data_IF_058983026833
#
_entry.id   IF_058983026833
#
_cell.length_a   1.000
_cell.length_b   1.000
_cell.length_c   1.000
_cell.angle_alpha   90.00
_cell.angle_beta   90.00
_cell.angle_gamma   90.00
#
_symmetry.space_group_name_H-M   'P 1'
#
loop_
_entity.id
_entity.type
_entity.pdbx_description
1 polymer ?
#
# COMPACT_ATOMS: atom_id res chain seq x y z
N UNK A 1 -9.54 -11.72 -10.16
CA UNK A 1 -8.67 -11.21 -8.76
C UNK A 1 -6.92 -10.70 -8.78
N UNK A 2 -6.26 -10.95 -9.96
CA UNK A 2 -5.88 -10.03 -10.62
C UNK A 2 -5.82 -8.56 -11.30
N UNK A 3 -6.83 -8.13 -11.68
CA UNK A 3 -6.90 -7.36 -12.15
C UNK A 3 -7.13 -6.51 -10.80
N UNK A 4 -7.86 -7.09 -9.99
CA UNK A 4 -8.09 -6.66 -8.65
C UNK A 4 -7.09 -5.75 -7.83
N UNK A 5 -6.11 -7.19 -7.96
CA UNK A 5 -4.45 -6.24 -7.39
C UNK A 5 -4.67 -5.37 -7.79
N UNK A 6 -4.18 -4.99 -9.32
CA UNK A 6 -3.60 -4.27 -10.00
C UNK A 6 -4.31 -2.59 -9.87
N UNK A 7 -5.56 -2.75 -9.90
CA UNK A 7 -6.37 -1.71 -9.72
C UNK A 7 -6.15 -1.19 -7.72
N UNK A 8 -6.17 -2.14 -7.30
CA UNK A 8 -5.66 -2.01 -5.66
C UNK A 8 -4.39 -1.31 -5.47
N UNK A 9 -3.41 -1.58 -6.47
CA UNK A 9 -1.51 -1.02 -6.26
C UNK A 9 -2.14 -0.12 -6.78
N UNK A 10 -2.86 0.33 -7.95
CA UNK A 10 -2.79 1.83 -8.29
C UNK A 10 -3.27 3.16 -7.25
N UNK A 11 -4.57 2.79 -6.67
CA UNK A 11 -4.91 3.57 -5.46
C UNK A 11 -4.15 3.55 -4.69
N UNK A 12 -3.53 2.65 -4.03
CA UNK A 12 -2.01 2.77 -2.96
C UNK A 12 -1.51 3.38 -3.50
N UNK A 13 -0.58 3.39 -4.68
CA UNK A 13 0.23 4.09 -4.93
C UNK A 13 -0.26 5.37 -5.14
N UNK A 14 -1.15 6.02 -5.92
CA UNK A 14 -1.38 7.19 -5.37
C UNK A 14 -1.62 8.01 -4.41
N UNK A 15 -2.30 7.24 -3.89
CA UNK A 15 -2.45 7.81 -2.42
C UNK A 15 -1.00 8.55 -1.42
N UNK A 16 0.26 7.16 -2.09
CA UNK A 16 1.43 7.28 -1.42
C UNK A 16 2.19 8.52 -2.36
N UNK A 17 1.87 9.10 -3.58
CA UNK A 17 2.03 10.15 -4.17
C UNK A 17 1.79 11.51 -3.59
N UNK A 18 0.36 11.23 -2.85
CA UNK A 18 -0.26 12.50 -2.87
C UNK A 18 0.04 12.69 -1.61
N UNK A 19 0.09 12.06 -0.29
CA UNK A 19 0.58 12.13 0.74
C UNK A 19 1.80 12.14 1.66
N UNK A 20 2.43 11.43 0.49
CA UNK A 20 3.61 11.05 0.92
C UNK A 20 4.23 9.96 2.10
N UNK A 21 4.47 9.73 3.35
CA UNK A 21 4.86 8.14 4.01
C UNK A 21 3.88 8.18 4.90
N UNK A 22 3.34 6.95 4.80
CA UNK A 22 1.97 6.58 5.72
C UNK A 22 1.80 5.83 6.78
N UNK A 23 0.82 5.30 7.63
CA UNK A 23 1.41 4.01 8.04
C UNK A 23 0.52 2.90 7.41
N UNK A 24 0.55 1.74 7.73
CA UNK A 24 -0.28 0.57 6.84
C UNK A 24 -1.53 0.92 7.52
N UNK A 25 -2.31 1.19 8.45
CA UNK A 25 -3.38 1.50 9.44
C UNK A 25 -4.05 2.40 8.65
N UNK A 26 -3.43 3.78 8.48
CA UNK A 26 -3.96 5.25 7.82
C UNK A 26 -3.98 4.56 6.18
N UNK A 27 -3.22 4.07 5.43
CA UNK A 27 -3.51 3.90 4.39
C UNK A 27 -4.24 2.49 3.86
N UNK A 28 -4.70 1.59 5.04
CA UNK A 28 -6.31 0.99 4.59
C UNK A 28 -7.34 1.38 4.92
N UNK A 29 -7.62 2.35 5.70
CA UNK A 29 -8.19 3.36 6.16
C UNK A 29 -8.89 4.57 4.98
N UNK A 30 -7.60 5.03 4.19
CA UNK A 30 -7.66 5.42 3.18
C UNK A 30 -8.32 5.60 1.93
N UNK A 31 -7.72 4.23 2.06
CA UNK A 31 -8.43 3.63 0.39
C UNK A 31 -9.49 2.71 0.84
N UNK A 32 -9.88 2.60 1.90
CA UNK A 32 -11.19 1.42 2.18
C UNK A 32 -11.12 0.54 1.32
N UNK A 33 -9.98 -0.49 0.85
CA UNK A 33 -9.57 -1.71 0.57
C UNK A 33 -9.63 -2.70 1.37
N UNK A 34 -10.48 -3.82 1.34
CA UNK A 34 -11.01 -4.77 1.90
C UNK A 34 -9.67 -5.86 1.74
N UNK A 35 -9.30 -6.26 2.87
CA UNK A 35 -8.31 -7.89 3.16
C UNK A 35 -9.10 -8.67 2.59
N UNK A 36 -8.42 -9.20 1.60
CA UNK A 36 -6.84 -9.75 1.57
C UNK A 36 -6.45 -8.99 0.18
N UNK A 37 -6.96 -8.31 -0.34
CA UNK A 37 -6.86 -7.14 -1.73
C UNK A 37 -5.94 -6.33 -1.10
N UNK A 38 -5.97 -5.63 -0.50
CA UNK A 38 -4.94 -4.27 0.22
C UNK A 38 -4.04 -5.06 0.30
N UNK A 39 -3.74 -6.45 1.52
CA UNK A 39 -2.64 -7.03 1.72
C UNK A 39 -1.43 -7.42 -0.05
N UNK A 40 -2.38 -8.04 -0.37
CA UNK A 40 -1.96 -8.56 -1.63
C UNK A 40 -1.21 -7.18 -2.71
N UNK A 41 -1.82 -6.51 -2.69
CA UNK A 41 -1.38 -5.38 -3.58
C UNK A 41 -0.49 -4.40 -3.02
N UNK A 42 0.00 -4.46 -1.21
CA UNK A 42 1.26 -3.72 -0.92
C UNK A 42 1.91 -5.20 -1.11
N UNK A 43 2.14 -6.14 -1.38
CA UNK A 43 3.57 -7.07 -1.69
C UNK A 43 3.82 -7.00 -3.40
N UNK A 44 2.99 -6.86 -3.67
CA UNK A 44 2.80 -6.85 -5.14
C UNK A 44 3.89 -5.68 -5.51
N UNK A 45 3.21 -4.22 -5.24
CA UNK A 45 3.79 -3.12 -5.54
C UNK A 45 5.58 -3.30 -4.39
N UNK A 46 6.12 -3.69 -3.52
CA UNK A 46 7.08 -4.22 -2.81
C UNK A 46 8.13 -4.98 -3.39
N UNK A 47 7.41 -5.97 -4.72
CA UNK A 47 7.70 -6.80 -5.46
C UNK A 47 8.53 -5.86 -6.64
N UNK A 48 7.36 -5.06 -6.98
CA UNK A 48 7.64 -4.09 -8.18
C UNK A 48 9.18 -3.31 -8.03
N UNK A 49 9.33 -3.22 -6.48
CA UNK A 49 10.22 -2.16 -6.06
C UNK A 49 9.89 -0.55 -6.56
N UNK A 50 8.64 -0.49 -6.48
CA UNK A 50 7.95 0.57 -6.08
C UNK A 50 7.42 1.61 -5.18
N UNK A 51 7.37 0.54 -4.08
CA UNK A 51 7.51 1.17 -2.34
C UNK A 51 8.62 0.70 -1.68
N UNK A 52 8.58 1.51 -0.41
CA UNK A 52 9.35 0.37 0.66
C UNK A 52 8.49 0.49 1.76
N UNK A 53 9.07 -0.16 2.47
CA UNK A 53 8.07 -0.89 3.87
C UNK A 53 8.84 -0.86 5.12
N UNK A 54 9.00 -0.25 6.41
CA UNK A 54 9.81 0.01 7.64
C UNK A 54 8.70 -0.36 8.04
N UNK A 55 9.42 -1.18 9.00
CA UNK A 55 8.69 -1.72 10.05
C UNK A 55 8.28 -0.60 11.84
N UNK A 56 7.32 -0.48 12.56
CA UNK A 56 7.63 0.66 13.36
C UNK A 56 7.18 -0.10 14.70
N UNK A 57 7.08 0.55 15.60
CA UNK A 57 7.15 0.01 16.82
C UNK A 57 5.31 -0.89 16.76
N UNK A 58 3.49 -0.58 16.40
CA UNK A 58 3.06 -1.29 16.21
C UNK A 58 2.79 -1.17 14.78
N UNK A 59 3.38 -1.08 14.07
CA UNK A 59 2.75 -1.11 12.63
C UNK A 59 3.67 -1.16 11.46
N UNK A 60 4.01 -1.04 10.09
CA UNK A 60 4.77 -0.51 9.25
C UNK A 60 4.60 0.66 8.59
N UNK A 61 5.35 1.79 8.20
CA UNK A 61 5.19 2.45 7.48
C UNK A 61 5.74 2.25 6.01
N UNK A 62 4.79 2.97 4.93
CA UNK A 62 5.38 2.91 3.62
C UNK A 62 5.05 4.11 2.79
N UNK A 63 6.30 4.05 2.18
CA UNK A 63 6.73 5.60 1.30
C UNK A 63 7.14 4.96 -0.58
N UNK A 64 6.67 5.66 -1.21
CA UNK A 64 7.23 5.68 -2.46
C UNK A 64 8.92 5.32 -2.18
N UNK A 65 9.17 4.80 -3.72
CA UNK A 65 10.90 4.50 -3.48
C UNK A 65 11.48 5.67 -4.53
#
# INVERSE_FOLDING_TARGET
>A
MQDEIGAAAGVIWNRLQANGETTAAQLKKATKLDPPVFEWAIGWLAREDQIVITPSKKSYVMRLK
#
